data_IF_369435866062
#
_entry.id   IF_369435866062
#
_cell.length_a   1.000
_cell.length_b   1.000
_cell.length_c   1.000
_cell.angle_alpha   90.00
_cell.angle_beta   90.00
_cell.angle_gamma   90.00
#
_symmetry.space_group_name_H-M   'P 1'
#
loop_
_entity.id
_entity.type
_entity.pdbx_description
1 polymer ?
#
# COMPACT_ATOMS: atom_id res chain seq x y z
N UNK A 1 -7.25 -12.35 13.17
CA UNK A 1 -6.03 -11.44 12.39
C UNK A 1 -6.32 -10.51 11.46
N UNK A 2 -6.46 -9.20 11.57
CA UNK A 2 -6.83 -8.33 11.00
C UNK A 2 -5.87 -7.59 9.88
N UNK A 3 -5.05 -7.55 10.43
CA UNK A 3 -4.09 -6.75 9.39
C UNK A 3 -2.66 -7.86 9.24
N UNK A 4 -2.33 -7.49 8.32
CA UNK A 4 -0.70 -8.20 7.93
C UNK A 4 -0.12 -7.37 7.10
N UNK A 5 1.76 -7.09 7.99
CA UNK A 5 2.58 -6.46 6.87
C UNK A 5 3.78 -7.30 6.31
N UNK A 6 3.64 -7.31 5.22
CA UNK A 6 4.87 -7.68 4.49
C UNK A 6 5.28 -6.98 3.73
N UNK A 7 6.77 -7.83 3.19
CA UNK A 7 7.70 -7.07 2.01
C UNK A 7 7.10 -6.87 0.75
N UNK A 8 7.46 -6.21 -0.20
CA UNK A 8 6.88 -6.50 -1.86
C UNK A 8 7.47 -7.62 -2.17
N UNK A 9 6.80 -8.50 -2.72
CA UNK A 9 7.10 -10.02 -3.37
C UNK A 9 6.49 -9.53 -4.78
N UNK A 10 7.12 -10.45 -5.57
CA UNK A 10 6.35 -10.31 -7.49
C UNK A 10 5.56 -11.47 -7.32
N UNK A 11 6.02 -12.77 -6.38
CA UNK A 11 5.18 -13.92 -5.92
C UNK A 11 3.94 -13.95 -5.59
N UNK A 12 4.06 -12.69 -4.61
CA UNK A 12 2.49 -12.48 -4.03
C UNK A 12 1.64 -11.46 -4.75
N UNK A 13 1.99 -10.94 -5.66
CA UNK A 13 1.56 -10.13 -6.43
C UNK A 13 0.74 -10.94 -8.18
N UNK A 14 1.65 -11.75 -8.13
CA UNK A 14 1.42 -13.10 -9.59
C UNK A 14 0.12 -13.86 -8.95
N UNK A 15 0.03 -14.36 -7.78
CA UNK A 15 -0.97 -14.96 -6.86
C UNK A 15 -2.22 -13.98 -6.33
N UNK A 16 -1.89 -12.61 -6.71
CA UNK A 16 -3.60 -12.33 -6.24
C UNK A 16 -3.15 -12.03 -4.88
N UNK A 17 -2.71 -12.39 -3.91
CA UNK A 17 -2.45 -12.48 -2.30
C UNK A 17 -3.43 -10.98 -1.69
N UNK A 18 -2.91 -10.40 -2.07
CA UNK A 18 -3.08 -9.07 -1.47
C UNK A 18 -4.89 -8.93 -1.23
N UNK A 19 -5.29 -9.29 -2.94
CA UNK A 19 -7.05 -9.36 -3.03
C UNK A 19 -7.54 -10.43 -2.23
N UNK A 20 -7.17 -11.77 -2.08
CA UNK A 20 -7.26 -13.08 -1.72
C UNK A 20 -7.57 -12.47 0.10
N UNK A 21 -6.53 -11.64 0.60
CA UNK A 21 -6.45 -11.28 1.91
C UNK A 21 -7.41 -10.29 2.10
N UNK A 22 -8.05 -9.00 1.41
CA UNK A 22 -8.67 -8.25 1.35
C UNK A 22 -10.18 -8.60 1.59
N UNK A 23 -10.80 -9.70 0.41
CA UNK A 23 -11.60 -10.45 0.59
C UNK A 23 -12.34 -11.44 1.88
N UNK A 24 -10.80 -11.70 2.67
CA UNK A 24 -11.23 -12.61 3.70
C UNK A 24 -11.58 -11.68 4.89
N UNK A 25 -11.32 -9.81 4.46
CA UNK A 25 -11.42 -8.93 5.53
C UNK A 25 -9.61 -9.14 6.41
N UNK A 26 -8.71 -9.53 6.00
CA UNK A 26 -7.80 -8.99 6.41
C UNK A 26 -7.17 -8.11 5.54
N UNK A 27 -6.34 -6.46 6.14
CA UNK A 27 -5.83 -5.59 5.70
C UNK A 27 -4.20 -6.29 5.55
N UNK A 28 -4.12 -6.68 3.63
CA UNK A 28 -2.25 -6.50 3.78
C UNK A 28 -1.57 -5.16 3.50
N UNK A 29 -0.36 -4.84 4.03
CA UNK A 29 -0.21 -3.92 3.93
C UNK A 29 1.87 -4.31 3.24
N UNK A 30 2.61 -3.48 2.57
CA UNK A 30 3.26 -3.63 1.87
C UNK A 30 4.27 -2.38 2.67
N UNK A 31 5.23 -2.21 2.95
CA UNK A 31 6.26 -2.25 3.62
C UNK A 31 7.44 -1.08 2.36
N UNK A 32 7.14 -1.83 1.16
CA UNK A 32 7.69 -1.02 -0.13
C UNK A 32 7.28 0.78 0.08
N UNK A 33 7.54 1.98 0.16
CA UNK A 33 6.77 3.04 -0.02
C UNK A 33 6.14 3.19 -1.18
N UNK A 34 7.19 3.10 -1.97
CA UNK A 34 6.09 3.19 -3.39
C UNK A 34 4.83 2.43 -3.73
N UNK A 35 4.78 1.34 -3.49
CA UNK A 35 3.45 0.80 -2.93
C UNK A 35 2.63 0.89 -2.23
N UNK A 36 2.77 1.06 -0.74
CA UNK A 36 2.31 2.31 0.18
C UNK A 36 1.50 3.36 -0.15
N UNK A 37 2.53 4.13 -1.20
CA UNK A 37 2.00 4.99 -1.79
C UNK A 37 0.84 4.94 -1.97
N UNK A 38 0.90 3.80 -3.12
CA UNK A 38 -0.38 2.86 -4.46
C UNK A 38 -1.93 2.61 -3.42
N UNK A 39 -1.69 2.16 -2.48
CA UNK A 39 -2.33 1.73 -1.39
C UNK A 39 -3.32 2.97 -1.14
N UNK A 40 -2.69 3.50 -0.30
CA UNK A 40 -2.94 4.99 0.28
C UNK A 40 -3.52 5.96 -0.72
N UNK A 41 -3.40 6.06 -1.86
CA UNK A 41 -3.86 7.23 -2.65
C UNK A 41 -4.99 6.25 -3.36
N UNK A 42 -5.25 5.01 -3.02
CA UNK A 42 -6.53 4.53 -3.65
C UNK A 42 -6.20 4.49 -5.17
N UNK A 43 -4.92 3.80 -5.57
CA UNK A 43 -4.17 4.04 -7.08
C UNK A 43 -3.94 2.69 -8.04
N UNK A 44 -3.66 3.24 -8.93
CA UNK A 44 -2.94 1.98 -9.58
C UNK A 44 -1.81 2.16 -9.77
N UNK A 45 -0.46 1.15 -9.61
CA UNK A 45 0.69 1.21 -10.17
C UNK A 45 0.48 1.83 -11.35
N UNK A 46 1.68 2.55 -12.40
CA UNK A 46 1.98 3.04 -13.46
C UNK A 46 3.34 2.08 -13.71
N UNK A 47 4.46 1.73 -13.27
CA UNK A 47 5.60 0.97 -13.29
C UNK A 47 5.27 -0.41 -12.35
N UNK A 48 5.94 -1.26 -13.00
CA UNK A 48 6.23 -2.44 -12.60
C UNK A 48 7.40 -2.33 -11.25
N UNK A 49 8.42 -2.08 -11.34
CA UNK A 49 9.47 -1.31 -10.25
C UNK A 49 9.22 -0.48 -9.51
N UNK A 50 9.04 0.66 -10.18
CA UNK A 50 8.49 2.11 -9.04
C UNK A 50 7.38 2.42 -9.40
N UNK A 51 5.91 1.78 -8.74
CA UNK A 51 4.77 1.79 -9.04
C UNK A 51 3.93 2.92 -8.73
N UNK A 52 4.27 4.02 -7.73
CA UNK A 52 4.20 5.60 -7.74
C UNK A 52 4.46 6.53 -8.71
N UNK A 53 5.46 6.30 -9.57
CA UNK A 53 6.75 7.40 -10.63
C UNK A 53 5.75 8.40 -10.60
N UNK A 54 4.33 8.27 -10.98
CA UNK A 54 3.38 9.17 -11.78
C UNK A 54 3.18 10.08 -10.45
N UNK A 55 3.13 9.94 -9.31
CA UNK A 55 3.21 11.02 -8.31
C UNK A 55 4.41 11.78 -7.79
N UNK A 56 3.72 13.14 -7.88
CA UNK A 56 4.57 13.76 -7.05
C UNK A 56 5.06 14.48 -5.72
N UNK A 57 6.23 14.31 -5.44
CA UNK A 57 6.03 14.73 -3.98
C UNK A 57 5.07 15.41 -3.19
N UNK A 58 4.68 16.49 -4.13
CA UNK A 58 3.50 17.62 -2.91
C UNK A 58 2.59 16.57 -2.86
N UNK A 59 1.72 15.42 -3.97
CA UNK A 59 0.72 14.74 -4.04
C UNK A 59 0.92 13.56 -2.69
N UNK A 60 2.07 12.72 -2.98
CA UNK A 60 2.27 11.91 -1.60
C UNK A 60 1.96 12.48 -0.35
N UNK A 61 2.71 14.02 -0.13
CA UNK A 61 2.82 14.33 1.42
C UNK A 61 1.06 14.75 1.70
N UNK A 62 0.23 15.13 0.19
CA UNK A 62 -1.04 15.19 0.65
C UNK A 62 -1.81 13.58 1.02
N UNK A 63 -1.43 12.85 0.30
CA UNK A 63 -2.09 11.39 0.62
C UNK A 63 -1.62 10.60 1.61
N UNK A 64 -0.03 10.72 2.67
CA UNK A 64 -0.17 10.38 3.95
C UNK A 64 -0.47 11.73 4.78
N UNK A 65 -1.15 12.65 4.75
CA UNK A 65 -1.79 13.13 6.22
C UNK A 65 -2.83 13.03 6.08
N UNK A 66 -3.86 12.72 4.25
CA UNK A 66 -5.34 12.20 4.86
C UNK A 66 -5.66 11.02 4.93
N UNK A 67 -4.16 10.37 4.41
CA UNK A 67 -4.66 8.74 4.55
C UNK A 67 -4.47 7.75 5.61
N UNK A 68 -2.90 8.10 5.87
CA UNK A 68 -2.37 7.38 7.42
C UNK A 68 -2.93 7.44 8.56
N UNK A 69 -3.49 8.18 9.25
CA UNK A 69 -4.24 8.46 10.29
C UNK A 69 -5.54 7.81 10.69
N UNK A 70 -5.72 6.76 9.36
CA UNK A 70 -6.89 6.48 9.09
C UNK A 70 -6.59 4.72 9.65
N UNK A 71 -5.30 4.42 9.22
CA UNK A 71 -4.50 3.26 9.66
C UNK A 71 -3.36 2.92 10.62
N UNK A 72 -3.30 1.81 10.83
CA UNK A 72 -2.45 1.33 11.76
C UNK A 72 -2.43 2.19 13.74
N UNK A 73 -1.73 2.25 14.64
CA UNK A 73 -1.38 2.98 15.78
C UNK A 73 -0.33 4.11 15.40
N UNK A 74 -0.88 4.89 15.91
CA UNK A 74 0.27 6.17 16.04
C UNK A 74 1.35 5.51 17.01
N UNK A 75 2.78 5.54 16.41
CA UNK A 75 3.49 5.68 17.27
C UNK A 75 3.66 6.21 18.41
N UNK A 76 4.11 6.39 19.92
CA UNK A 76 3.93 6.51 20.96
C UNK A 76 4.56 8.15 20.74
#
# INVERSE_FOLDING_TARGET
>A
VDEVVKIKSITSQETDLNEYLEEQGIAAWETDLAELIVQLGHDRPSHIVVPAIHRNRAEVREIFLHEMKNYGRPAP
#
